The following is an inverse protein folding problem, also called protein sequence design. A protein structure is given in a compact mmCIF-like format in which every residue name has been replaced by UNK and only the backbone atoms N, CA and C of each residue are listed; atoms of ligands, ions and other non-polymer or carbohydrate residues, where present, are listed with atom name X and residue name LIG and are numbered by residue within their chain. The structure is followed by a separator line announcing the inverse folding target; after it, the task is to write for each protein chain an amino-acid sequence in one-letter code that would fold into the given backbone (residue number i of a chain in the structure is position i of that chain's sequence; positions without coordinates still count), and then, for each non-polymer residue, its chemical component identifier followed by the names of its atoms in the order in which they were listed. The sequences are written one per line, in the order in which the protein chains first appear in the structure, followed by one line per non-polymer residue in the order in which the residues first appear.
data_IF_478165368670
#
_entry.id   IF_478165368670
#
_cell.length_a   1.000
_cell.length_b   1.000
_cell.length_c   1.000
_cell.angle_alpha   90.00
_cell.angle_beta   90.00
_cell.angle_gamma   90.00
#
_symmetry.space_group_name_H-M   'P 1'
#
loop_
_entity.id
_entity.type
_entity.pdbx_description
1 polymer ?
#
# COMPACT_ATOMS: atom_id res chain seq x y z
N UNK A 1 -15.48 17.15 -1.14
CA UNK A 1 -13.71 16.32 -1.53
C UNK A 1 -13.97 15.63 -2.32
N UNK A 2 -14.97 14.50 -2.00
CA UNK A 2 -15.11 13.23 -2.11
C UNK A 2 -15.99 12.69 -3.46
N UNK A 3 -17.26 13.51 -3.50
CA UNK A 3 -17.66 13.36 -4.62
C UNK A 3 -16.77 14.26 -6.00
N UNK A 4 -16.44 15.82 -5.40
CA UNK A 4 -15.13 16.37 -6.53
C UNK A 4 -14.21 14.93 -7.16
N UNK A 5 -13.48 14.11 -6.53
CA UNK A 5 -12.78 13.06 -6.75
C UNK A 5 -13.37 12.52 -7.85
N UNK A 6 -14.70 11.61 -7.35
CA UNK A 6 -15.11 11.25 -8.10
C UNK A 6 -15.71 11.56 -9.50
N UNK A 7 -16.31 12.60 -9.61
CA UNK A 7 -16.65 13.44 -10.93
C UNK A 7 -15.19 13.56 -11.66
N UNK A 8 -14.39 13.86 -11.16
CA UNK A 8 -12.89 14.14 -11.64
C UNK A 8 -12.33 12.99 -12.34
N UNK A 9 -12.98 11.69 -11.97
CA UNK A 9 -12.12 10.37 -12.23
C UNK A 9 -11.17 10.17 -11.88
N UNK A 10 -10.51 11.04 -10.65
CA UNK A 10 -9.46 10.94 -10.09
C UNK A 10 -9.07 9.35 -9.73
N UNK A 11 -7.59 9.16 -9.99
CA UNK A 11 -6.62 7.99 -9.86
C UNK A 11 -5.63 8.35 -9.02
N UNK A 12 -5.49 7.78 -7.96
CA UNK A 12 -4.75 7.81 -6.81
C UNK A 12 -4.95 7.59 -5.26
N UNK A 13 -4.57 8.13 -4.18
CA UNK A 13 -4.94 7.68 -2.80
C UNK A 13 -5.21 9.20 -1.92
N UNK A 14 -6.24 9.10 -1.12
CA UNK A 14 -6.19 10.11 0.02
C UNK A 14 -6.11 9.72 1.06
N UNK A 15 -5.22 10.41 1.52
CA UNK A 15 -4.91 10.12 3.12
C UNK A 15 -5.00 11.25 4.59
N UNK A 16 -6.02 10.88 5.03
CA UNK A 16 -6.22 11.37 6.74
C UNK A 16 -5.47 10.80 7.66
N UNK A 17 -5.09 11.92 8.54
CA UNK A 17 -4.48 11.52 9.37
C UNK A 17 -4.59 12.77 10.52
N UNK A 18 -5.02 12.09 11.80
CA UNK A 18 -4.98 12.74 12.78
C UNK A 18 -4.61 11.97 14.29
N UNK A 19 -4.99 12.73 15.43
CA UNK A 19 -4.64 11.73 16.67
C UNK A 19 -4.95 10.54 17.07
N UNK A 20 -3.70 9.46 16.74
CA UNK A 20 -3.92 8.07 17.19
C UNK A 20 -4.82 7.53 16.26
N UNK A 21 -4.89 8.50 14.81
CA UNK A 21 -5.91 8.13 13.55
C UNK A 21 -5.00 8.19 12.46
N UNK A 22 -4.98 6.94 11.10
CA UNK A 22 -4.61 7.27 9.75
C UNK A 22 -6.16 6.17 8.92
N UNK A 23 -6.05 7.29 8.17
CA UNK A 23 -6.97 6.61 6.72
C UNK A 23 -6.61 6.71 5.98
N UNK A 24 -6.28 6.04 4.88
CA UNK A 24 -6.22 5.64 3.44
C UNK A 24 -7.29 5.18 2.56
N UNK A 25 -8.04 6.17 1.93
CA UNK A 25 -8.75 5.70 0.54
C UNK A 25 -8.27 5.68 -1.02
N UNK A 26 -8.12 4.42 -1.65
CA UNK A 26 -7.66 4.21 -2.91
C UNK A 26 -9.00 4.41 -4.00
N UNK A 27 -8.10 4.92 -4.55
CA UNK A 27 -9.20 5.66 -5.68
C UNK A 27 -8.96 4.98 -7.40
N UNK A 28 -9.49 4.88 -8.19
CA UNK A 28 -9.49 4.15 -9.50
C UNK A 28 -10.59 4.98 -10.35
N UNK A 29 -9.84 5.98 -10.93
CA UNK A 29 -11.25 6.62 -11.98
C UNK A 29 -12.58 7.09 -11.32
N UNK A 30 -12.25 7.75 -10.02
CA UNK A 30 -13.18 8.09 -9.48
C UNK A 30 -13.93 7.35 -8.64
N UNK A 31 -13.42 6.02 -8.68
CA UNK A 31 -14.09 4.71 -7.67
C UNK A 31 -13.42 4.28 -6.34
N UNK A 32 -13.81 4.32 -5.13
CA UNK A 32 -13.27 3.64 -4.65
C UNK A 32 -13.11 1.84 -4.39
N UNK A 33 -11.17 1.94 -4.63
CA UNK A 33 -10.88 0.38 -4.78
C UNK A 33 -10.61 -0.42 -3.74
N UNK A 34 -10.22 0.33 -2.62
CA UNK A 34 -10.08 0.01 -1.39
C UNK A 34 -10.21 0.85 0.03
N UNK A 35 -10.13 0.65 0.90
CA UNK A 35 -9.47 1.62 2.05
C UNK A 35 -8.82 0.61 3.25
N UNK A 36 -8.45 1.41 4.26
CA UNK A 36 -7.09 1.21 4.95
C UNK A 36 -7.47 2.13 6.54
N UNK A 37 -8.31 1.54 7.75
CA UNK A 37 -8.59 2.42 8.95
C UNK A 37 -7.34 1.82 9.59
N UNK A 38 -6.71 2.65 10.69
CA UNK A 38 -6.27 2.57 11.68
C UNK A 38 -6.35 3.43 12.85
N UNK A 39 -7.08 3.54 14.10
CA UNK A 39 -7.86 4.23 14.75
C UNK A 39 -6.91 3.21 16.37
N UNK A 40 -6.24 4.05 16.86
CA UNK A 40 -5.79 3.57 17.90
C UNK A 40 -5.30 1.81 18.99
N UNK A 41 -4.53 1.80 17.35
CA UNK A 41 -4.03 0.28 17.31
C UNK A 41 -4.82 -0.33 16.30
N UNK A 42 -5.93 -0.54 16.20
CA UNK A 42 -7.14 -1.37 15.60
C UNK A 42 -7.08 -1.51 14.06
N UNK A 43 -7.04 -1.74 13.23
CA UNK A 43 -6.63 -2.01 11.82
C UNK A 43 -8.18 -2.19 10.94
N UNK A 44 -9.05 -1.37 10.52
CA UNK A 44 -10.26 -1.96 9.50
C UNK A 44 -9.45 -1.91 8.21
N UNK A 45 -9.93 -2.34 6.89
CA UNK A 45 -10.13 -2.79 5.54
C UNK A 45 -11.23 -3.02 5.07
N UNK A 46 -11.08 -2.22 3.98
CA UNK A 46 -11.83 -2.29 2.58
C UNK A 46 -13.49 -1.37 3.37
N UNK A 47 -14.29 -1.66 2.44
CA UNK A 47 -15.91 -1.12 2.97
C UNK A 47 -16.12 -0.76 4.23
N UNK A 48 -15.92 -1.12 5.24
CA UNK A 48 -15.78 -0.86 6.76
C UNK A 48 -14.96 0.62 7.16
N UNK A 49 -13.73 -0.33 6.59
CA UNK A 49 -12.42 1.43 6.76
C UNK A 49 -13.12 2.48 5.94
N UNK A 50 -13.45 2.55 4.87
CA UNK A 50 -14.45 3.61 3.90
C UNK A 50 -15.08 4.08 4.73
N UNK A 51 -16.21 3.99 4.93
CA UNK A 51 -17.42 3.95 6.07
C UNK A 51 -16.76 4.87 7.45
N UNK A 52 -15.74 4.27 8.04
CA UNK A 52 -15.18 4.65 9.32
C UNK A 52 -14.31 6.14 8.58
N UNK A 53 -13.64 6.11 7.33
CA UNK A 53 -12.88 7.80 7.12
C UNK A 53 -13.63 8.25 6.49
N UNK A 54 -14.83 8.00 5.60
CA UNK A 54 -15.97 9.11 5.29
C UNK A 54 -16.49 9.72 6.36
N UNK A 55 -17.17 8.97 7.58
CA UNK A 55 -17.44 9.46 9.22
C UNK A 55 -16.77 9.78 9.89
N UNK A 56 -15.56 10.19 9.63
CA UNK A 56 -14.14 10.83 10.10
C UNK A 56 -13.62 12.13 9.92
N UNK A 57 -13.99 12.08 8.61
CA UNK A 57 -13.75 12.92 7.26
C UNK A 57 -14.98 14.80 7.47
N UNK A 58 -15.71 14.40 8.51
CA UNK A 58 -16.38 15.41 8.62
C UNK A 58 -15.92 15.96 10.34
N UNK A 59 -15.50 15.61 10.49
CA UNK A 59 -14.65 16.09 12.07
C UNK A 59 -13.31 17.36 11.30
N UNK A 60 -13.26 18.29 12.18
CA UNK A 60 -12.38 19.34 11.24
C UNK A 60 -10.85 19.70 12.01
N UNK A 61 -10.41 18.49 12.54
CA UNK A 61 -9.35 18.26 13.12
C UNK A 61 -7.96 17.68 12.28
N UNK A 62 -8.69 16.68 11.30
CA UNK A 62 -7.45 15.99 10.68
C UNK A 62 -6.93 16.47 9.14
N UNK A 63 -5.86 16.21 9.35
CA UNK A 63 -4.97 16.52 8.02
C UNK A 63 -5.44 15.66 7.15
N UNK A 64 -5.69 16.16 5.39
CA UNK A 64 -6.32 15.74 4.63
C UNK A 64 -5.50 15.89 3.61
N UNK A 65 -4.25 14.69 2.98
CA UNK A 65 -3.57 14.74 1.74
C UNK A 65 -3.53 13.74 0.46
N UNK A 66 -3.86 14.34 -0.91
CA UNK A 66 -4.38 13.57 -1.70
C UNK A 66 -3.15 13.48 -2.94
N UNK A 67 -2.81 12.59 -3.54
CA UNK A 67 -1.90 11.76 -3.78
C UNK A 67 -2.52 11.19 -5.41
N UNK A 68 -2.00 12.02 -6.19
CA UNK A 68 -2.27 11.09 -7.92
C UNK A 68 -1.26 10.32 -7.86
N UNK A 69 -1.55 8.89 -8.11
CA UNK A 69 -0.66 8.12 -8.89
C UNK A 69 -1.35 7.50 -10.11
N UNK A 70 -1.09 6.57 -11.08
CA UNK A 70 -0.93 5.36 -12.44
C UNK A 70 -2.31 4.45 -11.79
N UNK A 71 -2.76 4.51 -12.58
CA UNK A 71 -3.81 2.98 -12.41
C UNK A 71 -3.36 2.13 -12.38
N UNK A 72 -2.13 1.57 -13.09
CA UNK A 72 -0.92 0.70 -12.57
C UNK A 72 -1.33 0.36 -10.94
N UNK A 73 -0.12 1.31 -10.47
CA UNK A 73 0.17 1.56 -9.60
C UNK A 73 -1.08 1.47 -8.40
N UNK A 74 -1.94 2.07 -8.41
CA UNK A 74 -3.30 1.95 -7.96
C UNK A 74 -3.93 0.70 -7.66
N UNK A 75 -4.00 -0.06 -8.93
CA UNK A 75 -4.33 -1.29 -8.70
C UNK A 75 -3.45 -2.26 -7.84
N UNK A 76 -2.19 -1.83 -7.85
CA UNK A 76 -1.19 -2.67 -7.05
C UNK A 76 -1.29 -2.73 -5.47
N UNK A 77 -1.48 -1.24 -5.31
CA UNK A 77 -1.42 -0.82 -3.99
C UNK A 77 -2.55 -1.39 -2.92
N UNK A 78 -3.78 -1.42 -4.22
CA UNK A 78 -5.24 -1.98 -3.84
C UNK A 78 -5.32 -3.72 -3.54
N UNK A 79 -4.45 -4.12 -3.90
CA UNK A 79 -4.04 -5.37 -4.01
C UNK A 79 -2.95 -5.51 -2.48
N UNK A 80 -2.19 -5.08 -2.31
CA UNK A 80 -1.46 -5.17 -1.26
C UNK A 80 -1.95 -4.52 0.14
N UNK A 81 -2.70 -3.94 0.48
CA UNK A 81 -3.77 -4.34 1.46
C UNK A 81 -4.20 -5.35 1.93
N UNK A 82 -4.64 -5.98 0.92
CA UNK A 82 -4.92 -7.75 1.25
C UNK A 82 -4.28 -8.58 1.37
N UNK A 83 -2.81 -8.42 0.84
CA UNK A 83 -1.94 -9.48 0.10
C UNK A 83 -2.20 -10.69 1.26
N UNK A 84 -2.41 -11.43 0.69
CA UNK A 84 -1.48 -12.73 1.70
C UNK A 84 -0.03 -12.78 1.90
N UNK A 85 -0.17 -12.95 2.72
CA UNK A 85 1.84 -12.88 3.18
C UNK A 85 2.40 -14.44 3.01
N UNK A 86 3.16 -14.37 2.05
CA UNK A 86 3.82 -15.30 1.52
C UNK A 86 4.91 -16.02 2.40
N UNK A 87 5.51 -14.81 2.88
CA UNK A 87 6.93 -15.33 3.37
C UNK A 87 6.92 -13.92 4.52
N UNK A 88 6.89 -14.40 5.96
CA UNK A 88 7.29 -13.83 6.81
C UNK A 88 8.52 -13.38 7.74
N UNK A 89 9.23 -11.79 8.05
CA UNK A 89 10.21 -11.60 8.46
C UNK A 89 11.51 -13.27 7.84
N UNK A 90 11.64 -13.02 6.50
CA UNK A 90 12.68 -13.74 6.43
C UNK A 90 13.92 -13.10 6.46
N UNK A 91 14.73 -13.22 7.23
CA UNK A 91 16.37 -12.67 7.56
C UNK A 91 17.23 -13.14 6.59
N UNK A 92 18.07 -12.31 6.11
CA UNK A 92 19.06 -11.87 5.03
C UNK A 92 20.15 -13.13 5.40
N UNK A 93 20.23 -13.85 6.58
CA UNK A 93 21.12 -14.85 6.91
C UNK A 93 20.54 -16.32 6.37
N UNK A 94 19.42 -16.17 5.74
CA UNK A 94 19.05 -17.29 5.31
C UNK A 94 19.15 -17.32 3.78
N UNK A 95 18.62 -16.15 3.16
CA UNK A 95 18.46 -15.98 1.62
C UNK A 95 18.52 -14.10 1.19
N UNK A 96 19.36 -14.28 0.38
CA UNK A 96 20.14 -12.49 -0.04
C UNK A 96 18.13 -11.53 -0.52
N UNK A 97 18.22 -10.74 -0.45
CA UNK A 97 16.66 -10.11 -1.36
C UNK A 97 17.13 -10.11 -2.80
N UNK A 98 18.02 -10.39 -3.79
CA UNK A 98 18.63 -10.73 -4.95
C UNK A 98 17.79 -12.28 -5.13
N UNK A 99 18.13 -13.22 -4.38
CA UNK A 99 17.79 -14.17 -4.52
C UNK A 99 15.77 -14.56 -4.17
N UNK A 100 15.60 -13.85 -3.53
CA UNK A 100 14.27 -13.88 -2.97
C UNK A 100 13.51 -13.28 -4.22
N UNK A 101 14.22 -11.94 -4.84
CA UNK A 101 13.45 -11.30 -6.37
C UNK A 101 13.40 -12.21 -7.65
N UNK A 102 14.65 -12.83 -7.13
CA UNK A 102 14.89 -14.18 -8.52
C UNK A 102 13.74 -14.80 -8.59
N UNK A 103 13.68 -15.50 -7.10
CA UNK A 103 12.58 -16.61 -6.83
C UNK A 103 11.60 -16.20 -7.45
N UNK A 104 11.31 -15.39 -6.78
CA UNK A 104 9.40 -14.63 -6.97
C UNK A 104 9.18 -14.02 -8.64
N UNK A 105 10.18 -13.32 -9.35
CA UNK A 105 10.34 -13.45 -11.24
C UNK A 105 10.03 -14.85 -11.87
N UNK A 106 10.73 -15.80 -11.18
CA UNK A 106 10.49 -16.92 -11.68
C UNK A 106 8.94 -17.69 -11.53
N UNK A 107 8.35 -17.45 -10.59
CA UNK A 107 7.30 -17.49 -10.30
C UNK A 107 5.95 -16.60 -10.54
N UNK A 108 6.70 -15.58 -11.26
CA UNK A 108 5.35 -14.82 -11.97
C UNK A 108 4.43 -14.02 -11.09
N UNK A 109 5.32 -13.82 -10.01
CA UNK A 109 5.35 -13.69 -8.55
C UNK A 109 4.44 -11.55 -9.09
N UNK A 110 2.85 -11.52 -8.70
CA UNK A 110 2.80 -10.23 -8.35
C UNK A 110 2.12 -10.04 -7.20
N UNK A 111 2.87 -8.57 -6.29
CA UNK A 111 2.73 -8.19 -4.74
C UNK A 111 3.82 -7.63 -4.79
N UNK A 112 4.30 -7.57 -3.57
CA UNK A 112 5.54 -6.50 -2.89
C UNK A 112 6.54 -7.27 -1.91
N UNK A 113 7.34 -7.32 -1.69
CA UNK A 113 8.54 -7.47 -0.91
C UNK A 113 8.95 -6.18 0.04
N UNK A 114 8.70 -6.39 1.63
CA UNK A 114 8.72 -4.91 2.37
C UNK A 114 10.26 -5.28 3.10
N UNK A 115 11.13 -4.72 2.88
CA UNK A 115 12.43 -4.89 3.54
C UNK A 115 12.83 -3.66 4.98
N UNK A 116 12.96 -4.85 6.13
CA UNK A 116 12.94 -3.71 7.05
C UNK A 116 14.58 -4.65 7.32
N UNK A 117 15.09 -2.95 7.88
CA UNK A 117 16.76 -3.20 8.72
C UNK A 117 16.49 -3.54 10.15
N UNK A 118 17.14 -3.89 10.87
CA UNK A 118 16.91 -4.43 12.11
C UNK A 118 17.50 -3.38 12.85
N UNK A 119 18.56 -2.58 12.53
CA UNK A 119 19.58 -1.24 13.68
C UNK A 119 19.33 0.10 12.89
N UNK A 120 17.93 0.19 11.86
CA UNK A 120 18.06 1.44 11.76
C UNK A 120 16.18 1.53 11.60
N UNK A 121 15.58 2.73 11.44
CA UNK A 121 14.35 3.25 11.21
C UNK A 121 13.93 2.85 9.27
N UNK A 122 15.49 2.98 8.46
CA UNK A 122 15.46 2.57 7.07
C UNK A 122 14.37 1.17 6.53
N UNK A 123 13.69 1.45 5.64
CA UNK A 123 12.69 0.69 5.12
C UNK A 123 12.41 0.85 3.38
N UNK A 124 12.51 -0.47 2.97
CA UNK A 124 12.33 -0.35 1.53
C UNK A 124 11.00 -1.04 1.03
N UNK A 125 10.47 -1.16 0.05
CA UNK A 125 9.57 -1.62 -0.86
C UNK A 125 9.59 -1.84 -2.72
N UNK A 126 9.32 -3.27 -2.90
CA UNK A 126 9.84 -3.65 -3.71
C UNK A 126 8.29 -3.97 -4.31
N UNK A 127 7.96 -3.26 -5.71
CA UNK A 127 6.66 -3.61 -5.89
C UNK A 127 7.04 -4.44 -7.55
N UNK A 128 6.00 -5.84 -7.39
CA UNK A 128 5.64 -6.84 -8.56
C UNK A 128 5.02 -6.74 -9.22
N UNK A 129 4.89 -7.40 -10.69
CA UNK A 129 3.66 -7.75 -11.15
C UNK A 129 3.72 -9.06 -12.39
N UNK A 130 3.40 -9.87 -12.48
CA UNK A 130 3.98 -11.07 -13.30
C UNK A 130 5.27 -11.19 -13.27
N UNK A 131 5.84 -11.30 -11.94
CA UNK A 131 7.61 -11.53 -12.16
C UNK A 131 8.44 -10.25 -12.19
N UNK A 132 7.54 -9.40 -12.88
CA UNK A 132 8.41 -7.90 -13.04
C UNK A 132 8.28 -6.81 -12.32
N UNK A 133 9.59 -6.30 -11.72
CA UNK A 133 9.68 -5.33 -11.03
C UNK A 133 8.77 -4.09 -11.65
N UNK A 134 8.01 -3.82 -11.18
CA UNK A 134 7.32 -2.33 -11.16
C UNK A 134 8.18 -0.61 -10.68
N UNK A 135 8.43 -1.15 -9.70
CA UNK A 135 9.04 0.16 -8.92
C UNK A 135 9.27 -0.35 -7.79
N UNK A 136 10.40 0.76 -6.96
CA UNK A 136 10.81 0.27 -6.04
C UNK A 136 10.70 1.91 -5.02
N UNK A 137 10.68 1.64 -3.66
CA UNK A 137 10.98 2.84 -2.78
C UNK A 137 11.74 2.62 -1.84
N UNK A 138 12.77 3.40 -1.04
CA UNK A 138 13.79 3.29 -0.21
C UNK A 138 13.63 4.43 0.52
N UNK A 139 13.00 4.02 2.00
CA UNK A 139 13.67 5.26 2.56
C UNK A 139 14.58 5.37 3.48
N UNK A 140 15.57 5.98 3.55
CA UNK A 140 16.74 5.67 4.29
C UNK A 140 17.34 6.99 4.97
N UNK A 141 16.98 7.21 6.47
CA UNK A 141 17.73 8.22 7.11
C UNK A 141 16.90 9.60 6.95
N UNK A 142 15.23 9.08 6.08
CA UNK A 142 13.88 10.32 6.32
C UNK A 142 13.99 10.52 5.27
N UNK A 143 15.06 9.98 4.08
CA UNK A 143 14.89 10.96 2.58
C UNK A 143 14.11 8.92 1.80
N UNK A 144 13.13 9.40 1.07
CA UNK A 144 12.74 8.77 0.30
C UNK A 144 13.02 8.43 -1.52
N UNK A 145 13.93 7.59 -2.07
CA UNK A 145 14.25 7.56 -3.07
C UNK A 145 13.13 6.23 -3.71
N UNK A 146 12.95 6.44 -5.21
CA UNK A 146 11.83 5.78 -5.70
C UNK A 146 12.74 5.41 -7.19
N UNK A 147 11.96 4.67 -7.71
CA UNK A 147 11.94 4.62 -8.92
C UNK A 147 13.39 2.84 -9.45
N UNK A 148 13.28 2.16 -10.18
CA UNK A 148 13.77 1.13 -11.22
C UNK A 148 15.02 0.76 -10.67
N UNK A 149 16.17 1.87 -10.52
CA UNK A 149 17.14 1.85 -10.26
C UNK A 149 17.65 1.87 -8.56
N UNK A 150 16.34 1.97 -7.91
CA UNK A 150 16.96 1.83 -6.74
C UNK A 150 16.67 0.65 -6.22
N UNK A 151 16.46 -0.43 -6.85
CA UNK A 151 16.58 -1.59 -6.37
C UNK A 151 17.44 -2.53 -6.13
N UNK A 152 18.93 -1.76 -6.82
CA UNK A 152 20.02 -2.37 -6.59
C UNK A 152 20.89 -1.73 -5.21
N UNK A 153 20.32 -0.43 -5.20
CA UNK A 153 20.41 0.24 -3.67
C UNK A 153 20.44 -0.87 -2.74
N UNK A 154 18.62 -1.41 -2.85
CA UNK A 154 17.78 -1.89 -2.01
C UNK A 154 18.42 -3.41 -1.63
N UNK A 155 18.70 -3.99 -2.71
CA UNK A 155 20.40 -5.22 -2.44
C UNK A 155 21.38 -4.98 -1.61
N UNK A 156 22.29 -3.79 -2.43
CA UNK A 156 23.49 -3.65 -1.69
C UNK A 156 23.07 -3.45 -0.03
N UNK A 157 22.19 -2.48 0.24
CA UNK A 157 21.71 -2.17 1.37
C UNK A 157 21.33 -3.61 2.36
N UNK A 158 20.93 -4.65 2.11
CA UNK A 158 20.03 -5.61 2.41
C UNK A 158 21.32 -6.75 2.80
N UNK A 159 22.54 -6.32 1.93
CA UNK A 159 23.75 -7.43 1.78
C UNK A 159 24.56 -6.83 3.18
N UNK A 160 24.39 -5.44 3.01
CA UNK A 160 25.47 -4.92 4.20
C UNK A 160 24.81 -4.91 5.89
N UNK A 161 23.83 -5.30 5.86
CA UNK A 161 22.90 -4.69 7.01
C UNK A 161 21.90 -5.74 7.57
N UNK A 162 21.64 -6.15 9.01
CA UNK A 162 21.07 -7.14 9.36
C UNK A 162 19.23 -6.75 8.52
N UNK A 163 19.11 -7.37 7.87
CA UNK A 163 17.64 -7.79 7.41
C UNK A 163 16.39 -8.70 7.36
N UNK A 164 15.21 -8.15 7.19
CA UNK A 164 14.27 -9.14 7.27
C UNK A 164 12.84 -8.59 6.29
N UNK A 165 12.47 -9.62 5.39
CA UNK A 165 12.01 -9.32 4.32
C UNK A 165 10.92 -10.42 4.38
N UNK A 166 9.54 -9.43 4.10
CA UNK A 166 8.17 -10.12 4.05
C UNK A 166 7.72 -9.76 2.91
N UNK A 167 7.34 -10.87 2.56
CA UNK A 167 7.10 -10.88 1.10
C UNK A 167 5.48 -10.84 0.67
N UNK A 168 4.51 -10.54 -0.12
CA UNK A 168 3.02 -10.72 -0.03
C UNK A 168 2.68 -10.78 -1.57
N UNK A 169 1.64 -11.78 -1.22
CA UNK A 169 0.76 -11.85 -2.55
C UNK A 169 -0.19 -10.74 -2.62
N UNK A 170 -0.35 -10.05 -4.16
CA UNK A 170 -1.16 -9.05 -4.07
C UNK A 170 -2.51 -10.01 -4.51
N UNK A 171 -3.49 -10.11 -3.93
CA UNK A 171 -5.12 -11.16 -4.46
C UNK A 171 -5.68 -10.42 -6.02
N UNK A 172 -5.10 -10.38 -6.81
CA UNK A 172 -6.29 -9.91 -8.41
C UNK A 172 -7.20 -10.53 -8.57
N UNK A 173 -8.10 -11.40 -7.41
CA UNK A 173 -9.58 -12.21 -7.49
C UNK A 173 -10.36 -10.95 -7.02
N UNK A 174 -9.79 -10.67 -6.11
CA UNK A 174 -11.00 -10.01 -4.92
C UNK A 174 -10.98 -8.60 -5.19
N UNK A 175 -11.60 -8.54 -6.44
CA UNK A 175 -12.18 -6.86 -6.67
C UNK A 175 -13.04 -6.73 -6.06
N UNK A 176 -13.48 -6.01 -4.89
CA UNK A 176 -14.27 -5.46 -4.10
C UNK A 176 -15.48 -4.80 -5.36
N UNK A 177 -16.35 -5.17 -6.03
CA UNK A 177 -16.93 -4.49 -6.51
C UNK A 177 -16.85 -2.57 -6.03
N UNK A 178 -16.55 -1.61 -6.51
CA UNK A 178 -16.26 -0.05 -6.40
C UNK A 178 -17.82 0.31 -5.97
N UNK A 179 -19.35 -0.05 -6.53
CA UNK A 179 -20.28 -0.14 -6.25
C UNK A 179 -20.53 -0.50 -4.54
N UNK A 180 -19.91 -1.77 -4.39
CA UNK A 180 -20.07 -1.80 -2.85
C UNK A 180 -20.08 -0.96 -1.83
N UNK A 181 -18.22 -0.74 -2.17
CA UNK A 181 -17.81 0.90 -1.37
C UNK A 181 -17.92 1.95 -1.10
N UNK A 182 -18.98 2.06 -2.31
CA UNK A 182 -19.76 3.33 -2.24
C UNK A 182 -20.59 3.30 -2.00
N UNK A 183 -21.82 2.32 -2.17
CA UNK A 183 -23.07 1.94 -1.07
C UNK A 183 -22.85 2.58 -0.01
N UNK A 184 -21.75 1.50 0.87
CA UNK A 184 -21.86 1.64 1.95
C UNK A 184 -21.08 2.75 2.67
N UNK A 185 -20.50 3.89 1.67
CA UNK A 185 -20.49 5.47 1.96
C UNK A 185 -21.30 6.12 1.46
N UNK A 186 -22.49 6.23 0.50
CA UNK A 186 -23.58 6.35 0.37
C UNK A 186 -24.83 6.65 1.72
N UNK A 187 -24.48 4.88 2.09
CA UNK A 187 -25.83 4.67 3.06
C UNK A 187 -25.60 5.58 4.15
N UNK A 188 -24.28 5.88 4.53
CA UNK A 188 -23.91 6.68 6.19
C UNK A 188 -24.27 8.34 6.09
N UNK A 189 -24.91 8.32 4.83
CA UNK A 189 -25.40 9.65 4.82
C UNK A 189 -26.40 9.66 5.08
N UNK A 190 -27.56 8.70 5.42
CA UNK A 190 -29.03 8.76 5.63
C UNK A 190 -29.73 8.79 7.38
N UNK A 191 -28.39 9.18 8.39
CA UNK A 191 -28.94 9.35 9.61
C UNK A 191 -27.89 10.70 10.49
#
# INVERSE_FOLDING_TARGET
MLVELQSNQFTGYVQMTGWEYKGILLFDSGRIINASEDSKGQSRHGPTAAAGIAGKGREKDDAISVYRLSAEVMQLLANLLKGETLHKDLSNDLTGLDKLVAKLRSEKHTGSIEVRFAQSLDAATVLMREGQVLDCAFSRKGDLVSGHKTLDQIIQAAANAAAFFTAYRADLTRVYSADLIWQTVSRGRAH
#
